data_IF_146518147769
#
_entry.id   IF_146518147769
#
_cell.length_a   1.000
_cell.length_b   1.000
_cell.length_c   1.000
_cell.angle_alpha   90.00
_cell.angle_beta   90.00
_cell.angle_gamma   90.00
#
_symmetry.space_group_name_H-M   'P 1'
#
loop_
_entity.id
_entity.type
_entity.pdbx_description
1 polymer ?
#
# COMPACT_ATOMS: atom_id res chain seq x y z
N UNK A 1 -13.20 -4.62 -1.45
CA UNK A 1 -13.90 -4.26 -2.20
C UNK A 1 -14.41 -2.93 -2.01
N UNK A 2 -15.00 -2.11 -3.00
CA UNK A 2 -15.24 -0.80 -2.88
C UNK A 2 -16.30 0.36 -2.27
N UNK A 3 -15.53 1.46 -1.69
CA UNK A 3 -16.52 1.96 -0.78
C UNK A 3 -16.73 3.09 -1.95
N UNK A 4 -18.51 3.57 -1.92
CA UNK A 4 -19.02 4.04 -2.65
C UNK A 4 -20.37 4.96 -2.82
N UNK A 5 -20.72 5.73 -3.31
CA UNK A 5 -21.58 6.47 -2.83
C UNK A 5 -23.24 5.77 -3.20
N UNK A 6 -23.98 5.72 -2.08
CA UNK A 6 -25.12 4.81 -2.65
C UNK A 6 -25.92 5.55 -3.55
N UNK A 7 -26.17 4.32 -4.41
CA UNK A 7 -26.46 4.53 -5.53
C UNK A 7 -25.86 4.58 -6.77
N UNK A 8 -24.16 4.72 -6.96
CA UNK A 8 -23.51 5.05 -7.80
C UNK A 8 -23.61 4.50 -9.14
N UNK A 9 -24.06 3.21 -8.56
CA UNK A 9 -23.98 2.08 -10.68
C UNK A 9 -24.88 2.88 -10.89
N UNK A 10 -26.40 3.01 -10.62
CA UNK A 10 -27.25 4.09 -11.32
C UNK A 10 -27.10 5.22 -11.51
N UNK A 11 -26.02 6.29 -10.96
CA UNK A 11 -25.58 7.65 -11.48
C UNK A 11 -24.58 7.24 -12.65
N UNK A 12 -23.95 5.55 -13.10
CA UNK A 12 -22.93 5.48 -13.70
C UNK A 12 -23.76 5.08 -15.20
N UNK A 13 -25.02 4.59 -14.99
CA UNK A 13 -25.95 4.26 -16.07
C UNK A 13 -26.66 5.77 -16.52
N UNK A 14 -27.07 6.17 -15.66
CA UNK A 14 -27.77 7.47 -15.95
C UNK A 14 -27.00 8.18 -16.70
N UNK A 15 -25.83 8.59 -16.48
CA UNK A 15 -24.30 9.28 -17.20
C UNK A 15 -23.91 8.74 -18.47
N UNK A 16 -23.92 7.46 -18.50
CA UNK A 16 -23.69 6.54 -20.03
C UNK A 16 -24.88 7.41 -20.68
N UNK A 17 -26.23 6.96 -20.31
CA UNK A 17 -27.41 7.45 -21.47
C UNK A 17 -27.33 8.09 -22.06
N UNK A 18 -27.31 9.38 -20.71
CA UNK A 18 -27.44 11.14 -21.18
C UNK A 18 -26.13 11.26 -22.03
N UNK A 19 -25.09 11.20 -21.84
CA UNK A 19 -23.83 11.22 -22.36
C UNK A 19 -23.92 10.27 -23.89
N UNK A 20 -24.41 9.73 -24.12
CA UNK A 20 -25.06 8.93 -25.43
C UNK A 20 -23.85 7.96 -25.61
N UNK A 21 -23.06 7.39 -24.75
CA UNK A 21 -21.98 6.46 -24.92
C UNK A 21 -23.02 4.86 -25.17
N UNK A 22 -23.34 4.59 -24.24
CA UNK A 22 -24.54 3.36 -24.80
C UNK A 22 -25.99 3.81 -24.50
N UNK A 23 -26.85 2.83 -25.15
CA UNK A 23 -28.38 3.03 -24.57
C UNK A 23 -28.75 1.88 -23.79
N UNK A 24 -29.90 2.59 -23.01
CA UNK A 24 -30.68 1.88 -22.34
C UNK A 24 -30.40 0.31 -22.49
N UNK A 25 -30.63 -0.12 -23.62
CA UNK A 25 -31.08 -1.63 -24.37
C UNK A 25 -29.77 -2.09 -23.97
N UNK A 26 -28.57 -1.69 -24.15
CA UNK A 26 -27.27 -2.20 -23.90
C UNK A 26 -26.92 -2.53 -22.41
N UNK A 27 -27.50 -1.62 -21.91
CA UNK A 27 -27.23 -2.06 -20.16
C UNK A 27 -28.37 -2.88 -19.89
N UNK A 28 -29.47 -3.24 -20.43
CA UNK A 28 -30.72 -4.12 -19.88
C UNK A 28 -29.88 -5.62 -20.22
N UNK A 29 -29.12 -5.78 -21.64
CA UNK A 29 -29.03 -6.63 -21.62
C UNK A 29 -28.05 -7.67 -20.43
N UNK A 30 -27.33 -6.59 -19.97
CA UNK A 30 -26.20 -7.31 -18.65
C UNK A 30 -27.15 -7.12 -16.90
N UNK A 31 -27.16 -7.89 -16.36
CA UNK A 31 -27.50 -8.27 -14.94
C UNK A 31 -26.98 -7.23 -14.11
N UNK A 32 -27.49 -7.26 -13.29
CA UNK A 32 -27.29 -6.13 -12.18
C UNK A 32 -25.52 -6.39 -11.75
N UNK A 33 -25.58 -8.09 -11.52
CA UNK A 33 -24.30 -8.81 -11.16
C UNK A 33 -23.11 -7.83 -11.77
N UNK A 34 -23.47 -8.36 -13.50
CA UNK A 34 -22.10 -8.00 -13.83
C UNK A 34 -21.87 -6.78 -14.21
N UNK A 35 -22.96 -6.02 -14.02
CA UNK A 35 -22.54 -4.27 -14.50
C UNK A 35 -22.17 -3.74 -12.83
N UNK A 36 -22.50 -4.57 -11.79
CA UNK A 36 -21.71 -3.97 -10.48
C UNK A 36 -20.48 -4.71 -10.70
N UNK A 37 -19.95 -6.02 -11.20
CA UNK A 37 -18.62 -6.51 -11.41
C UNK A 37 -17.52 -5.10 -12.16
N UNK A 38 -18.33 -5.07 -13.66
CA UNK A 38 -18.09 -3.99 -14.25
C UNK A 38 -17.34 -2.30 -13.64
N UNK A 39 -18.21 -2.11 -13.26
CA UNK A 39 -18.17 -0.59 -12.87
C UNK A 39 -17.37 -0.52 -11.32
N UNK A 40 -17.12 -2.02 -10.77
CA UNK A 40 -16.05 -2.30 -10.11
C UNK A 40 -14.99 -2.12 -10.57
N UNK A 41 -14.77 -2.51 -11.56
CA UNK A 41 -12.77 -2.58 -12.76
C UNK A 41 -12.58 -1.29 -12.97
N UNK A 42 -14.16 -0.93 -13.21
CA UNK A 42 -14.02 0.60 -13.79
C UNK A 42 -13.32 1.49 -12.97
N UNK A 43 -13.83 1.54 -11.48
CA UNK A 43 -13.38 2.41 -10.54
C UNK A 43 -12.28 2.55 -10.13
N UNK A 44 -12.17 1.25 -9.92
CA UNK A 44 -10.21 0.66 -9.44
C UNK A 44 -9.31 1.03 -10.50
N UNK A 45 -9.73 1.16 -11.86
CA UNK A 45 -8.94 1.53 -13.33
C UNK A 45 -8.58 3.26 -13.16
N UNK A 46 -10.21 4.11 -12.67
CA UNK A 46 -10.14 5.29 -12.58
C UNK A 46 -9.53 5.79 -11.84
N UNK A 47 -9.18 5.19 -10.35
CA UNK A 47 -8.67 5.76 -9.32
C UNK A 47 -7.02 4.82 -9.30
N UNK A 48 -6.05 4.61 -10.33
CA UNK A 48 -5.31 4.04 -10.57
C UNK A 48 -5.07 2.81 -9.68
N UNK A 49 -5.83 2.38 -9.17
CA UNK A 49 -5.85 1.18 -8.05
C UNK A 49 -5.56 -0.11 -8.72
N UNK A 50 -4.25 -0.87 -8.17
CA UNK A 50 -3.85 -2.38 -8.52
C UNK A 50 -3.13 -1.97 -10.04
N UNK A 51 -1.99 -1.24 -10.20
CA UNK A 51 -1.35 -1.08 -11.23
C UNK A 51 -0.84 -2.42 -11.92
N UNK A 52 -0.87 -2.01 -13.09
CA UNK A 52 -0.38 -3.50 -14.28
C UNK A 52 1.73 -3.31 -14.18
N UNK A 53 2.08 -4.06 -13.56
CA UNK A 53 3.66 -4.41 -13.44
C UNK A 53 4.20 -4.21 -14.82
N UNK A 54 3.87 -4.60 -15.67
CA UNK A 54 4.49 -3.99 -17.35
C UNK A 54 3.73 -2.47 -17.69
N UNK A 55 2.70 -2.32 -17.53
CA UNK A 55 1.65 -1.57 -17.95
C UNK A 55 1.47 -0.47 -16.76
N UNK A 56 2.35 1.17 -16.45
CA UNK A 56 1.98 1.74 -15.59
C UNK A 56 0.79 2.60 -15.44
N UNK A 57 0.01 2.66 -16.96
CA UNK A 57 -1.48 3.31 -17.11
C UNK A 57 -2.62 1.85 -17.33
N UNK A 58 -1.95 1.32 -16.92
CA UNK A 58 -2.62 -0.24 -17.14
C UNK A 58 -3.17 -0.38 -15.45
N UNK A 59 -4.36 -1.14 -14.93
CA UNK A 59 -4.61 -2.04 -13.87
C UNK A 59 -4.68 -3.15 -14.27
N UNK A 60 -3.84 -4.00 -13.01
CA UNK A 60 -3.95 -5.83 -13.06
C UNK A 60 -6.08 -6.12 -12.69
N UNK A 61 -6.36 -7.10 -13.60
CA UNK A 61 -7.91 -8.33 -13.37
C UNK A 61 -7.33 -9.60 -13.70
N UNK A 62 -7.56 -10.34 -12.59
CA UNK A 62 -7.21 -11.38 -12.63
C UNK A 62 -8.53 -12.25 -12.86
N UNK A 63 -7.90 -13.35 -13.74
CA UNK A 63 -8.98 -14.35 -14.10
C UNK A 63 -10.15 -15.03 -13.37
N UNK A 64 -9.64 -15.30 -12.14
CA UNK A 64 -10.36 -16.05 -11.12
C UNK A 64 -11.11 -15.29 -10.22
N UNK A 65 -10.99 -13.73 -10.24
CA UNK A 65 -11.87 -12.93 -9.79
C UNK A 65 -12.81 -12.57 -10.89
N UNK A 66 -12.74 -12.62 -12.20
CA UNK A 66 -13.60 -12.47 -12.95
C UNK A 66 -14.84 -14.23 -12.98
N UNK A 67 -13.92 -14.93 -12.62
CA UNK A 67 -15.16 -16.12 -12.79
C UNK A 67 -16.16 -16.38 -11.39
N UNK A 68 -15.37 -15.61 -10.23
CA UNK A 68 -16.11 -15.41 -9.18
C UNK A 68 -17.44 -14.85 -9.28
N UNK A 69 -17.42 -14.06 -9.90
CA UNK A 69 -18.48 -12.72 -10.18
C UNK A 69 -19.63 -12.98 -11.01
N UNK A 70 -19.09 -13.70 -12.58
CA UNK A 70 -19.20 -13.76 -13.83
C UNK A 70 -18.77 -15.43 -14.01
N UNK A 71 -19.77 -16.20 -13.96
CA UNK A 71 -19.68 -17.84 -14.14
C UNK A 71 -19.55 -18.16 -15.51
N UNK A 72 -19.25 -17.28 -16.73
CA UNK A 72 -18.54 -18.12 -17.82
C UNK A 72 -17.55 -17.11 -18.20
N UNK A 73 -17.14 -15.98 -17.78
CA UNK A 73 -16.09 -15.21 -17.73
C UNK A 73 -15.92 -13.71 -19.50
N UNK A 74 -16.68 -14.63 -20.20
CA UNK A 74 -16.96 -14.56 -21.81
C UNK A 74 -17.71 -12.79 -21.93
N UNK A 75 -18.46 -12.75 -21.35
CA UNK A 75 -19.68 -11.62 -21.17
C UNK A 75 -18.47 -10.20 -20.78
N UNK A 76 -17.67 -10.57 -19.85
CA UNK A 76 -17.08 -9.61 -19.65
C UNK A 76 -16.25 -8.44 -20.99
N UNK A 77 -15.81 -9.47 -21.63
CA UNK A 77 -15.10 -8.85 -23.04
C UNK A 77 -16.54 -8.36 -23.64
N UNK A 78 -17.33 -8.84 -23.86
CA UNK A 78 -18.59 -8.19 -24.39
C UNK A 78 -19.15 -6.85 -24.19
N UNK A 79 -19.08 -6.64 -22.81
CA UNK A 79 -19.61 -5.59 -21.40
C UNK A 79 -18.02 -4.50 -22.14
N UNK A 80 -17.34 -4.87 -22.46
CA UNK A 80 -15.90 -3.88 -22.78
C UNK A 80 -16.13 -3.41 -23.94
N UNK A 81 -16.67 -3.90 -25.12
CA UNK A 81 -16.90 -3.19 -26.27
C UNK A 81 -18.49 -2.69 -26.15
N UNK A 82 -19.55 -2.97 -25.51
CA UNK A 82 -20.86 -2.49 -25.44
C UNK A 82 -20.55 -1.33 -24.15
N UNK A 83 -20.05 -1.28 -23.70
CA UNK A 83 -20.01 0.30 -22.81
C UNK A 83 -18.49 0.53 -22.47
N UNK A 84 -17.80 1.13 -23.51
CA UNK A 84 -16.24 1.14 -23.82
C UNK A 84 -15.43 1.65 -22.80
N UNK A 85 -16.13 2.07 -21.11
CA UNK A 85 -15.13 2.75 -20.23
C UNK A 85 -13.77 2.55 -19.77
N UNK A 86 -13.43 1.27 -20.14
CA UNK A 86 -12.22 0.49 -20.13
C UNK A 86 -11.76 -0.44 -21.20
N UNK A 87 -10.58 -0.29 -21.63
CA UNK A 87 -9.66 -1.36 -22.91
C UNK A 87 -8.92 -2.01 -22.55
N UNK A 88 -8.49 -3.45 -23.05
CA UNK A 88 -7.47 -4.18 -22.65
C UNK A 88 -6.39 -3.60 -22.94
N UNK A 89 -5.27 -3.99 -22.41
CA UNK A 89 -3.95 -3.06 -23.08
C UNK A 89 -3.26 -4.17 -23.10
N UNK A 90 -2.55 -5.51 -22.27
CA UNK A 90 -1.83 -6.36 -22.15
C UNK A 90 -2.73 -7.87 -22.20
N UNK A 91 -2.08 -8.46 -22.53
CA UNK A 91 -2.67 -10.14 -22.39
C UNK A 91 -1.83 -10.99 -21.16
N UNK A 92 -2.57 -11.46 -20.30
CA UNK A 92 -1.73 -13.01 -19.28
C UNK A 92 -0.62 -13.54 -20.06
N UNK A 93 -1.04 -13.72 -21.04
CA UNK A 93 -0.10 -14.73 -22.09
C UNK A 93 1.44 -14.15 -22.52
N UNK A 94 2.18 -13.21 -22.26
CA UNK A 94 3.51 -12.75 -22.41
C UNK A 94 3.93 -13.43 -21.12
N UNK A 95 3.61 -13.23 -19.96
CA UNK A 95 4.52 -13.13 -19.22
C UNK A 95 4.17 -13.68 -17.75
N UNK A 96 3.09 -14.74 -17.45
CA UNK A 96 2.77 -15.02 -15.88
C UNK A 96 2.02 -13.61 -15.37
N UNK A 97 1.60 -12.73 -16.08
CA UNK A 97 0.77 -12.10 -14.98
C UNK A 97 -0.55 -11.78 -15.25
N UNK A 98 -1.41 -10.92 -15.03
CA UNK A 98 -2.40 -10.59 -15.18
C UNK A 98 -3.12 -9.69 -16.31
N UNK A 99 -4.27 -9.88 -17.21
CA UNK A 99 -4.71 -9.17 -18.01
C UNK A 99 -4.37 -7.98 -17.56
N UNK A 100 -3.84 -6.59 -18.29
CA UNK A 100 -4.05 -5.73 -18.28
C UNK A 100 -5.06 -4.77 -18.83
N UNK A 101 -5.42 -3.87 -18.30
CA UNK A 101 -6.49 -2.60 -18.67
C UNK A 101 -6.54 -1.38 -18.42
N UNK A 102 -6.45 -0.48 -18.99
CA UNK A 102 -6.57 0.63 -19.32
C UNK A 102 -8.21 1.74 -19.32
N UNK A 103 -8.66 2.81 -18.45
CA UNK A 103 -9.81 3.72 -19.10
C UNK A 103 -9.15 4.36 -20.33
N UNK A 104 -10.27 4.15 -20.82
CA UNK A 104 -10.37 5.28 -22.01
C UNK A 104 -10.48 6.51 -21.45
N UNK A 105 -10.40 7.88 -22.67
CA UNK A 105 -10.27 9.19 -22.05
C UNK A 105 -12.06 9.11 -21.83
N UNK A 106 -13.00 8.97 -22.73
CA UNK A 106 -14.35 8.80 -22.81
C UNK A 106 -15.16 8.29 -20.74
N UNK A 107 -14.15 7.29 -20.81
CA UNK A 107 -13.87 6.51 -18.81
C UNK A 107 -13.66 7.70 -18.02
N UNK A 108 -12.82 8.30 -18.32
CA UNK A 108 -12.38 9.11 -17.32
C UNK A 108 -13.63 10.73 -17.42
N UNK A 109 -13.86 10.88 -18.65
CA UNK A 109 -14.92 12.04 -18.80
C UNK A 109 -16.30 11.82 -17.82
N UNK A 110 -17.21 10.61 -18.55
CA UNK A 110 -17.72 9.58 -17.61
C UNK A 110 -17.82 9.51 -15.95
N UNK A 111 -16.03 9.31 -15.64
CA UNK A 111 -15.12 9.05 -14.16
C UNK A 111 -16.14 10.79 -13.60
N UNK A 112 -15.57 11.69 -14.10
CA UNK A 112 -16.12 13.08 -13.64
C UNK A 112 -16.92 13.56 -13.58
N UNK A 113 -18.29 13.05 -14.59
CA UNK A 113 -19.60 13.75 -14.55
C UNK A 113 -20.54 12.95 -13.52
N UNK A 114 -20.10 11.69 -13.32
CA UNK A 114 -20.67 10.57 -12.16
C UNK A 114 -20.52 11.30 -10.98
N UNK A 115 -19.14 11.76 -10.39
CA UNK A 115 -18.77 12.45 -8.99
C UNK A 115 -19.30 13.54 -9.44
N UNK A 116 -19.94 14.52 -9.99
CA UNK A 116 -20.61 15.42 -10.31
C UNK A 116 -21.65 15.60 -9.90
N UNK A 117 -22.44 14.17 -10.19
CA UNK A 117 -23.71 13.76 -10.44
C UNK A 117 -24.53 13.42 -9.11
N UNK A 118 -23.44 12.68 -8.05
CA UNK A 118 -23.62 12.18 -6.86
C UNK A 118 -24.22 13.25 -5.98
N UNK A 119 -25.70 13.32 -5.62
CA UNK A 119 -26.32 14.08 -4.17
C UNK A 119 -25.26 13.68 -3.13
N UNK A 120 -25.33 15.00 -2.55
CA UNK A 120 -25.10 15.18 -1.29
C UNK A 120 -25.58 14.24 0.38
N UNK A 121 -24.89 13.90 0.90
CA UNK A 121 -25.27 13.39 1.81
C UNK A 121 -26.20 12.17 1.57
N UNK A 122 -26.13 11.39 0.36
CA UNK A 122 -26.54 10.26 0.12
C UNK A 122 -26.64 9.27 0.20
N UNK A 123 -25.11 8.75 1.51
CA UNK A 123 -24.74 7.53 2.47
C UNK A 123 -23.89 6.86 1.46
N UNK A 124 -23.35 6.01 2.00
CA UNK A 124 -22.47 5.11 1.45
C UNK A 124 -22.77 3.93 1.33
N UNK A 125 -22.22 3.07 0.43
CA UNK A 125 -22.56 1.45 0.21
C UNK A 125 -21.24 1.00 0.07
N UNK A 126 -21.34 0.09 0.71
CA UNK A 126 -20.01 -1.41 0.25
C UNK A 126 -20.91 -2.76 0.00
N UNK A 127 -20.31 -3.20 -0.98
CA UNK A 127 -20.47 -4.99 -1.39
C UNK A 127 -22.37 -4.85 -0.90
N UNK A 128 -22.86 -4.14 -1.68
CA UNK A 128 -24.71 -4.26 -1.96
C UNK A 128 -25.09 -3.66 -0.31
N UNK A 129 -24.30 -3.65 0.83
CA UNK A 129 -25.12 -2.99 1.82
C UNK A 129 -24.77 -1.47 2.43
N UNK A 130 -25.48 -0.92 3.46
CA UNK A 130 -24.74 0.42 3.78
C UNK A 130 -23.59 0.46 4.61
N UNK A 131 -22.82 1.09 4.06
CA UNK A 131 -21.53 1.31 4.86
C UNK A 131 -21.52 1.43 6.39
N UNK A 132 -21.01 0.56 7.28
CA UNK A 132 -20.73 0.04 8.21
C UNK A 132 -19.84 0.19 8.86
N UNK A 133 -19.11 1.73 9.30
CA UNK A 133 -17.26 1.67 9.81
C UNK A 133 -17.52 1.23 11.10
N UNK A 134 -16.56 0.38 11.70
CA UNK A 134 -16.57 -0.08 12.66
C UNK A 134 -15.97 0.95 13.74
N UNK A 135 -16.32 0.75 15.26
CA UNK A 135 -17.04 1.96 16.26
C UNK A 135 -15.31 2.84 16.08
N UNK A 136 -13.97 2.22 16.52
CA UNK A 136 -12.89 2.38 16.64
C UNK A 136 -12.55 2.65 15.21
N UNK A 137 -12.51 2.84 13.97
CA UNK A 137 -12.30 3.22 12.96
C UNK A 137 -11.31 1.65 12.50
N UNK A 138 -10.98 0.58 13.11
CA UNK A 138 -10.31 -0.51 13.43
C UNK A 138 -11.13 -1.64 13.12
N UNK A 139 -11.01 -2.77 11.86
CA UNK A 139 -11.97 -3.66 12.24
C UNK A 139 -11.84 -5.03 13.25
N UNK A 140 -12.87 -5.57 13.91
CA UNK A 140 -12.25 -6.39 14.79
C UNK A 140 -12.08 -8.09 14.21
N UNK A 141 -11.87 -8.06 13.37
CA UNK A 141 -11.05 -8.84 12.31
C UNK A 141 -10.16 -8.99 11.52
N UNK A 142 -9.03 -9.36 11.28
CA UNK A 142 -8.05 -9.44 10.47
C UNK A 142 -8.83 -9.47 9.09
N UNK A 143 -7.49 -9.11 8.58
CA UNK A 143 -7.81 -9.85 6.38
C UNK A 143 -8.09 -10.90 6.45
N UNK A 144 -7.78 -12.52 7.26
CA UNK A 144 -7.88 -13.45 6.96
C UNK A 144 -9.22 -13.52 8.23
N UNK A 145 -10.12 -13.23 8.44
CA UNK A 145 -11.30 -13.14 9.42
C UNK A 145 -11.11 -13.43 10.62
N UNK A 146 -9.95 -14.43 11.22
CA UNK A 146 -9.31 -14.11 12.72
C UNK A 146 -9.74 -12.91 13.48
N UNK A 147 -9.93 -12.74 14.43
CA UNK A 147 -10.13 -11.52 15.35
C UNK A 147 -8.99 -10.62 14.92
N UNK A 148 -9.08 -9.66 15.70
CA UNK A 148 -7.84 -8.50 15.65
C UNK A 148 -8.06 -8.18 16.70
N UNK A 149 -7.17 -7.95 17.87
CA UNK A 149 -6.81 -7.89 19.05
C UNK A 149 -6.17 -6.69 19.75
N UNK A 150 -5.88 -5.09 18.37
CA UNK A 150 -5.48 -4.20 18.64
C UNK A 150 -6.77 -3.51 19.17
N UNK A 151 -6.52 -2.62 20.15
CA UNK A 151 -7.39 -2.17 21.00
C UNK A 151 -7.51 -0.09 21.21
N UNK A 152 -6.67 -0.12 20.27
CA UNK A 152 -6.08 1.36 19.84
C UNK A 152 -7.45 2.12 19.13
N UNK A 153 -7.81 3.06 19.32
CA UNK A 153 -9.05 4.04 18.67
C UNK A 153 -8.22 4.85 17.76
N UNK A 154 -8.95 4.51 16.75
CA UNK A 154 -8.71 6.08 15.58
C UNK A 154 -9.84 6.50 14.93
N UNK A 155 -9.60 7.57 14.42
CA UNK A 155 -10.56 8.27 13.86
C UNK A 155 -11.14 6.88 12.53
N UNK A 156 -12.41 7.26 12.39
CA UNK A 156 -13.44 6.45 11.26
C UNK A 156 -13.43 7.47 10.49
N UNK A 157 -13.77 8.91 10.56
CA UNK A 157 -13.37 9.66 9.31
C UNK A 157 -12.75 11.06 9.35
N UNK A 158 -12.52 11.41 8.14
CA UNK A 158 -11.45 12.34 8.19
C UNK A 158 -11.89 13.56 7.46
N UNK A 159 -11.17 15.26 8.21
CA UNK A 159 -12.02 16.04 7.82
C UNK A 159 -11.07 16.35 6.66
N UNK A 160 -11.36 16.62 5.38
CA UNK A 160 -10.29 17.08 4.32
C UNK A 160 -9.92 18.86 3.90
N UNK A 161 -9.04 19.57 3.80
CA UNK A 161 -9.17 20.28 3.62
C UNK A 161 -9.52 20.50 2.12
N UNK A 162 -10.49 20.92 1.79
CA UNK A 162 -11.27 20.81 0.11
C UNK A 162 -10.76 22.30 -0.42
N UNK A 163 -10.46 22.74 0.10
CA UNK A 163 -9.73 24.60 -0.14
C UNK A 163 -8.74 24.01 -1.11
N UNK A 164 -7.75 23.65 -0.36
CA UNK A 164 -6.43 23.10 -0.80
C UNK A 164 -7.04 21.80 -2.24
N UNK A 165 -7.42 20.97 -1.94
CA UNK A 165 -7.66 19.74 -2.79
C UNK A 165 -8.54 20.58 -3.89
N UNK A 166 -9.38 21.49 -4.26
CA UNK A 166 -10.30 22.13 -5.15
C UNK A 166 -8.95 23.10 -5.91
N UNK A 167 -8.01 23.83 -4.95
CA UNK A 167 -7.17 24.97 -5.94
C UNK A 167 -6.11 23.53 -6.78
N UNK A 168 -5.78 22.34 -6.16
CA UNK A 168 -4.64 21.39 -6.61
C UNK A 168 -5.34 21.08 -7.71
N UNK A 169 -6.94 20.41 -7.82
CA UNK A 169 -7.67 19.79 -9.00
C UNK A 169 -7.27 21.28 -10.19
N UNK A 170 -7.73 22.44 -9.96
CA UNK A 170 -8.18 23.37 -10.75
C UNK A 170 -6.43 23.75 -11.38
N UNK A 171 -5.30 23.48 -10.68
CA UNK A 171 -3.87 23.35 -11.48
C UNK A 171 -3.76 22.17 -12.58
N UNK A 172 -4.02 21.09 -11.80
CA UNK A 172 -3.93 19.10 -12.41
C UNK A 172 -4.94 19.87 -13.97
N UNK A 173 -6.03 20.26 -13.70
CA UNK A 173 -6.58 20.56 -15.32
C UNK A 173 -5.88 21.44 -16.10
N UNK A 174 -5.04 22.09 -15.32
CA UNK A 174 -4.41 23.46 -16.33
C UNK A 174 -3.33 22.47 -16.82
N UNK A 175 -2.41 21.95 -16.19
CA UNK A 175 -1.07 21.15 -16.56
C UNK A 175 -0.93 20.04 -17.91
N UNK A 176 -2.35 19.57 -17.95
CA UNK A 176 -2.85 18.04 -18.64
C UNK A 176 -1.86 16.97 -18.18
N UNK A 177 -2.42 15.88 -18.59
CA UNK A 177 -1.86 14.80 -18.45
C UNK A 177 -1.91 14.07 -16.94
N UNK A 178 -2.53 14.86 -16.09
CA UNK A 178 -3.05 14.20 -14.80
C UNK A 178 -4.39 13.75 -14.35
N UNK A 179 -4.54 12.86 -15.14
CA UNK A 179 -6.00 12.00 -14.95
C UNK A 179 -6.51 11.53 -13.54
N UNK A 180 -5.46 10.53 -13.85
CA UNK A 180 -5.12 10.01 -12.32
C UNK A 180 -5.44 10.36 -10.67
N UNK A 181 -4.38 11.48 -10.77
CA UNK A 181 -4.88 12.76 -9.97
C UNK A 181 -6.07 13.02 -9.44
N UNK A 182 -6.71 13.70 -10.73
CA UNK A 182 -7.79 14.31 -10.76
C UNK A 182 -8.89 13.55 -10.43
N UNK A 183 -8.82 12.53 -10.75
CA UNK A 183 -10.01 11.26 -10.69
C UNK A 183 -9.78 10.74 -9.22
N UNK A 184 -8.72 10.89 -8.70
CA UNK A 184 -8.45 10.27 -6.77
C UNK A 184 -9.18 11.15 -6.12
N UNK A 185 -8.84 13.03 -6.13
CA UNK A 185 -9.04 14.05 -5.97
C UNK A 185 -10.76 13.95 -5.91
N UNK A 186 -11.16 14.01 -6.71
CA UNK A 186 -13.02 13.71 -7.36
C UNK A 186 -13.51 13.02 -6.62
N UNK A 187 -12.99 12.13 -6.35
CA UNK A 187 -13.56 10.70 -5.80
C UNK A 187 -13.57 10.59 -4.06
N UNK A 188 -12.07 11.45 -3.42
CA UNK A 188 -11.96 11.60 -2.34
C UNK A 188 -13.12 12.79 -1.72
N UNK A 189 -13.12 13.66 -2.77
CA UNK A 189 -14.02 14.74 -2.41
C UNK A 189 -15.71 14.45 -2.32
N UNK A 190 -15.99 13.11 -3.72
CA UNK A 190 -17.22 12.75 -3.96
C UNK A 190 -17.64 11.59 -2.63
N UNK A 191 -16.58 11.38 -1.94
CA UNK A 191 -16.88 9.88 -0.74
C UNK A 191 -17.28 10.72 0.56
N UNK A 192 -16.85 12.02 0.57
CA UNK A 192 -16.82 12.96 1.81
C UNK A 192 -18.00 13.92 1.42
N UNK A 193 -18.54 14.45 0.46
CA UNK A 193 -19.71 14.89 0.37
C UNK A 193 -21.23 14.09 0.67
N UNK A 194 -20.80 12.37 -0.37
CA UNK A 194 -22.06 11.26 -0.17
C UNK A 194 -22.02 10.90 1.24
N UNK A 195 -20.72 10.56 2.35
CA UNK A 195 -20.95 10.83 4.17
C UNK A 195 -22.06 11.32 4.45
N UNK A 196 -22.93 10.83 5.54
CA UNK A 196 -23.75 11.77 6.50
C UNK A 196 -22.84 13.03 6.74
N UNK A 197 -21.95 12.68 7.62
CA UNK A 197 -20.88 13.42 8.25
C UNK A 197 -20.09 14.76 7.20
N UNK A 198 -20.10 14.43 6.11
CA UNK A 198 -19.49 15.71 5.09
C UNK A 198 -18.29 14.84 5.10
N UNK A 199 -17.79 14.13 6.16
CA UNK A 199 -16.41 14.07 5.87
C UNK A 199 -15.91 12.43 5.26
N UNK A 200 -14.57 12.69 4.98
CA UNK A 200 -14.09 11.24 4.14
C UNK A 200 -14.39 9.80 5.36
N UNK A 201 -15.01 9.06 5.04
CA UNK A 201 -15.08 7.60 5.82
C UNK A 201 -13.63 7.00 5.41
N UNK A 202 -13.37 6.31 6.73
CA UNK A 202 -12.18 5.42 6.84
C UNK A 202 -12.32 4.18 7.19
N UNK A 203 -12.07 3.05 7.44
CA UNK A 203 -11.74 1.89 7.93
C UNK A 203 -10.43 1.18 7.75
N UNK A 204 -10.25 1.14 9.00
CA UNK A 204 -8.50 -0.35 8.90
C UNK A 204 -8.92 -1.73 8.85
N UNK A 205 -7.87 -2.50 8.19
CA UNK A 205 -7.93 -3.82 8.76
C UNK A 205 -6.97 -4.40 8.88
N UNK A 206 -6.51 -4.80 9.97
CA UNK A 206 -4.90 -5.85 10.33
C UNK A 206 -4.81 -6.65 9.51
N UNK A 207 -3.25 -6.65 9.32
CA UNK A 207 -2.97 -8.25 8.02
C UNK A 207 -2.00 -8.73 9.13
N UNK A 208 -1.58 -9.80 8.66
CA UNK A 208 -1.09 -10.99 8.80
C UNK A 208 0.26 -10.76 9.69
N UNK A 209 0.79 -9.66 9.35
CA UNK A 209 1.81 -8.90 9.64
C UNK A 209 1.79 -8.18 10.94
N UNK A 210 0.52 -7.59 10.99
CA UNK A 210 -0.27 -6.93 12.30
C UNK A 210 -0.16 -5.65 11.77
N UNK A 211 0.00 -4.85 10.50
CA UNK A 211 -0.08 -3.65 10.28
C UNK A 211 -1.47 -3.08 9.50
N UNK A 212 -1.69 -1.82 10.23
CA UNK A 212 -3.26 -1.51 9.44
C UNK A 212 -3.22 -0.81 8.33
N UNK A 213 -4.59 -1.53 7.57
CA UNK A 213 -4.31 -1.13 5.77
C UNK A 213 -5.70 -0.73 6.19
N UNK A 214 -5.76 0.85 5.28
CA UNK A 214 -6.82 1.06 4.95
C UNK A 214 -7.96 0.91 4.11
N UNK A 215 -9.07 0.17 4.25
CA UNK A 215 -9.75 -0.43 3.29
C UNK A 215 -9.70 0.83 1.83
N UNK A 216 -11.32 0.39 0.91
CA UNK A 216 -11.81 0.94 -0.29
C UNK A 216 -10.84 1.30 -1.32
N UNK A 217 -10.95 1.81 -2.50
CA UNK A 217 -10.37 1.84 -3.55
C UNK A 217 -9.61 3.08 -3.32
N UNK A 218 -10.28 4.47 -3.01
CA UNK A 218 -9.30 5.48 -2.50
C UNK A 218 -9.11 5.73 -0.81
N UNK A 219 -8.39 5.79 -0.69
CA UNK A 219 -8.35 6.49 0.88
C UNK A 219 -7.28 7.22 0.94
N UNK A 220 -6.69 7.61 1.81
CA UNK A 220 -5.39 8.83 1.73
C UNK A 220 -4.45 7.55 2.00
N UNK A 221 -4.46 6.91 2.74
CA UNK A 221 -3.30 6.13 3.20
C UNK A 221 -2.51 5.88 1.60
N UNK A 222 -3.20 5.13 0.21
CA UNK A 222 -2.63 4.66 -0.29
C UNK A 222 -2.57 5.79 -1.55
N UNK A 223 -3.60 7.06 -1.14
CA UNK A 223 -3.11 7.87 -1.85
C UNK A 223 -1.78 8.12 -2.84
N UNK A 224 -1.96 9.22 -3.59
CA UNK A 224 -0.18 9.92 -4.11
C UNK A 224 -0.13 11.15 -2.97
N UNK A 225 1.46 11.28 -2.79
CA UNK A 225 1.56 11.72 -1.55
C UNK A 225 1.57 13.46 -1.54
N UNK A 226 0.92 14.10 -2.98
CA UNK A 226 0.93 15.31 -2.67
C UNK A 226 -0.84 15.39 -2.69
N UNK A 227 -1.27 14.41 -2.68
CA UNK A 227 -2.91 14.63 -2.54
C UNK A 227 -2.84 14.09 -1.10
N UNK A 228 -2.47 13.65 -0.76
CA UNK A 228 -2.36 13.54 0.69
C UNK A 228 -2.32 15.02 1.48
N UNK A 229 -0.65 15.33 1.37
CA UNK A 229 -0.48 16.44 1.74
C UNK A 229 -1.08 17.86 1.63
N UNK A 230 -2.34 17.45 0.44
CA UNK A 230 -3.13 18.49 -0.10
C UNK A 230 -4.10 18.71 0.78
N UNK A 231 -5.07 17.32 1.06
CA UNK A 231 -6.07 16.96 2.05
C UNK A 231 -5.70 16.97 3.31
N UNK A 232 -4.65 16.95 3.86
CA UNK A 232 -4.21 17.48 4.93
C UNK A 232 -3.48 18.19 5.34
N UNK A 233 -3.14 19.62 4.44
CA UNK A 233 -2.19 20.56 4.81
C UNK A 233 -2.34 21.14 5.74
N UNK A 234 -1.41 21.61 6.30
CA UNK A 234 -0.94 22.35 7.92
C UNK A 234 -1.06 21.32 8.95
N UNK A 235 -0.79 19.56 8.80
CA UNK A 235 -1.13 19.15 9.63
C UNK A 235 0.39 18.36 9.63
N UNK A 236 0.60 17.13 10.68
CA UNK A 236 2.18 16.56 10.53
C UNK A 236 2.45 15.59 10.56
N UNK A 237 2.98 14.88 9.82
CA UNK A 237 3.38 13.61 9.83
C UNK A 237 4.66 13.23 10.62
N UNK A 238 3.89 11.91 11.12
CA UNK A 238 5.23 12.18 12.06
C UNK A 238 5.36 9.93 11.64
N UNK A 239 6.37 10.24 10.88
CA UNK A 239 6.94 8.68 10.38
C UNK A 239 7.96 7.58 11.24
N UNK A 240 8.47 6.78 11.65
CA UNK A 240 9.23 6.01 12.17
C UNK A 240 10.86 5.69 11.01
N UNK A 241 11.62 6.31 11.83
CA UNK A 241 13.04 6.42 10.72
C UNK A 241 13.36 5.05 10.50
N UNK A 242 13.70 4.83 9.25
CA UNK A 242 14.42 3.63 9.06
C UNK A 242 14.39 2.61 9.76
N UNK A 243 13.34 2.15 10.03
CA UNK A 243 12.62 0.92 10.94
C UNK A 243 13.64 -0.26 10.72
N UNK A 244 13.75 -1.25 9.12
CA UNK A 244 14.01 -2.36 9.53
C UNK A 244 15.08 -3.07 9.96
N UNK A 245 16.83 -2.31 9.12
CA UNK A 245 18.08 -2.45 9.65
C UNK A 245 18.28 -1.98 11.43
N UNK A 246 17.36 -0.81 11.85
CA UNK A 246 18.01 -0.94 12.82
C UNK A 246 16.89 -1.65 14.23
N UNK A 247 15.75 -2.35 13.57
CA UNK A 247 15.27 -3.24 14.52
C UNK A 247 16.29 -5.07 14.50
N UNK A 248 16.31 -5.08 13.20
CA UNK A 248 17.22 -6.10 13.26
C UNK A 248 18.36 -5.78 14.20
N UNK A 249 19.37 -5.23 14.05
CA UNK A 249 20.60 -4.99 14.82
C UNK A 249 19.47 -5.28 16.12
N UNK A 250 18.68 -4.21 16.57
CA UNK A 250 17.94 -4.30 18.39
C UNK A 250 17.82 -6.33 18.67
N UNK A 251 17.34 -6.93 17.53
CA UNK A 251 16.71 -8.03 17.52
C UNK A 251 17.81 -9.14 18.25
N UNK A 252 19.18 -8.62 17.02
CA UNK A 252 20.45 -9.34 17.43
C UNK A 252 21.32 -8.92 18.62
N UNK A 253 20.91 -8.27 18.97
CA UNK A 253 22.00 -7.44 20.19
C UNK A 253 20.93 -8.17 21.83
N UNK A 254 19.86 -8.83 21.55
CA UNK A 254 18.93 -9.33 22.81
C UNK A 254 19.45 -10.35 22.69
N UNK A 255 19.76 -11.59 21.52
CA UNK A 255 20.33 -12.50 21.67
C UNK A 255 21.93 -12.61 21.52
N UNK A 256 22.57 -11.31 21.60
CA UNK A 256 23.88 -11.69 22.13
C UNK A 256 24.87 -11.53 20.65
N UNK A 257 24.02 -11.84 19.15
CA UNK A 257 24.63 -11.89 17.91
C UNK A 257 25.23 -10.05 17.84
N UNK A 258 26.54 -10.56 17.35
CA UNK A 258 27.23 -9.04 17.35
C UNK A 258 26.93 -8.92 15.40
N UNK A 259 26.67 -7.65 14.89
CA UNK A 259 26.25 -7.06 13.54
C UNK A 259 26.82 -6.02 12.78
N UNK A 260 28.43 -6.08 12.78
CA UNK A 260 29.29 -4.60 12.49
C UNK A 260 28.87 -4.21 11.22
N UNK A 261 28.35 -4.89 10.42
CA UNK A 261 28.10 -4.42 9.08
C UNK A 261 26.47 -3.54 9.22
N UNK A 262 25.68 -4.41 9.40
CA UNK A 262 24.42 -3.88 9.92
C UNK A 262 24.50 -2.58 11.15
N UNK A 263 25.27 -2.84 11.57
CA UNK A 263 25.38 -1.67 12.33
C UNK A 263 25.80 -0.55 12.43
N UNK A 264 26.97 -0.72 11.04
CA UNK A 264 27.57 0.68 10.40
C UNK A 264 26.58 1.33 9.81
N UNK A 265 25.71 0.43 8.92
CA UNK A 265 24.74 1.04 7.87
C UNK A 265 23.60 1.85 8.96
N UNK A 266 23.22 1.39 9.63
CA UNK A 266 22.56 2.21 10.71
C UNK A 266 22.90 3.21 10.79
N UNK A 267 24.16 3.56 11.29
CA UNK A 267 24.68 4.63 11.97
C UNK A 267 25.27 6.06 11.06
N UNK A 268 25.47 5.26 9.60
CA UNK A 268 25.78 5.84 8.59
C UNK A 268 25.32 5.98 6.78
N UNK A 269 24.26 5.97 7.45
CA UNK A 269 22.94 5.55 6.17
C UNK A 269 23.17 6.33 5.02
N UNK A 270 23.55 7.77 4.95
CA UNK A 270 23.92 8.71 3.60
C UNK A 270 25.39 8.29 2.98
N UNK A 271 26.43 7.92 4.02
CA UNK A 271 27.29 7.82 3.63
C UNK A 271 27.75 6.15 2.79
N UNK A 272 26.80 5.15 3.29
CA UNK A 272 26.89 3.65 3.02
C UNK A 272 25.87 3.76 1.44
N UNK A 273 25.05 4.59 1.28
CA UNK A 273 24.04 4.42 0.17
C UNK A 273 25.19 5.11 -1.37
N UNK A 274 25.87 6.21 -1.20
CA UNK A 274 27.23 6.62 -1.10
C UNK A 274 28.24 5.21 -1.97
N UNK A 275 28.61 4.82 -1.23
CA UNK A 275 29.40 3.73 -1.29
C UNK A 275 28.99 2.52 -1.84
N UNK A 276 27.92 2.40 -1.62
CA UNK A 276 26.95 1.10 -2.30
C UNK A 276 26.75 1.46 -3.73
N UNK A 277 26.07 3.21 -4.00
CA UNK A 277 25.95 3.35 -5.58
C UNK A 277 27.32 3.62 -6.10
N UNK A 278 28.41 3.60 -5.63
CA UNK A 278 29.58 4.37 -6.17
C UNK A 278 30.15 2.34 -6.62
N UNK A 279 30.50 1.34 -6.03
CA UNK A 279 30.85 0.54 -6.26
C UNK A 279 29.78 -0.58 -7.03
N UNK A 280 28.16 -0.35 -7.04
CA UNK A 280 27.17 -1.08 -8.32
C UNK A 280 27.51 -0.22 -9.56
N UNK A 281 27.85 1.11 -9.51
CA UNK A 281 27.72 2.39 -10.54
C UNK A 281 26.81 2.30 -10.96
N UNK A 282 25.24 2.79 -10.11
CA UNK A 282 24.00 3.08 -9.97
C UNK A 282 23.94 4.45 -9.15
N UNK A 283 22.63 4.75 -9.20
CA UNK A 283 22.03 5.96 -8.22
C UNK A 283 21.89 5.75 -6.97
N UNK A 284 22.16 6.87 -5.77
CA UNK A 284 21.91 6.55 -4.29
C UNK A 284 20.48 5.61 -4.06
N UNK A 285 19.56 6.53 -4.93
CA UNK A 285 18.31 6.02 -5.06
C UNK A 285 18.21 4.41 -5.34
N UNK A 286 18.85 3.57 -6.35
CA UNK A 286 18.99 2.34 -6.83
C UNK A 286 19.95 2.13 -5.61
N UNK A 287 20.61 2.33 -5.57
CA UNK A 287 21.60 1.70 -3.86
C UNK A 287 20.46 1.34 -2.39
N UNK A 288 19.37 2.49 -2.27
CA UNK A 288 18.95 2.59 -1.44
C UNK A 288 18.06 1.09 -1.88
N UNK A 289 17.17 0.62 -3.14
CA UNK A 289 16.28 -0.35 -3.27
C UNK A 289 17.26 -1.14 -3.13
N UNK A 290 18.20 -1.36 -3.38
CA UNK A 290 19.51 -2.70 -3.31
C UNK A 290 19.08 -3.03 -2.15
N UNK A 291 19.71 -2.32 -0.93
CA UNK A 291 19.97 -2.15 0.36
C UNK A 291 18.48 -3.36 1.12
N UNK A 292 17.21 -2.22 0.60
CA UNK A 292 15.68 -2.96 1.06
C UNK A 292 15.91 -4.09 0.47
N UNK A 293 16.12 -4.75 -0.69
CA UNK A 293 15.71 -5.54 -0.97
C UNK A 293 16.43 -6.95 -0.53
N UNK A 294 17.81 -6.81 0.10
CA UNK A 294 18.50 -7.43 0.60
C UNK A 294 18.44 -8.11 1.67
N UNK A 295 17.44 -6.91 2.56
CA UNK A 295 16.76 -7.20 4.19
C UNK A 295 15.47 -8.46 3.78
N UNK A 296 15.05 -8.48 2.70
CA UNK A 296 14.26 -9.05 2.43
C UNK A 296 14.44 -10.09 1.51
N UNK A 297 15.74 -10.59 1.61
CA UNK A 297 15.89 -11.66 0.80
C UNK A 297 15.99 -12.13 -0.51
N UNK A 298 16.40 -10.51 -1.05
CA UNK A 298 16.99 -10.89 -2.82
C UNK A 298 18.44 -10.97 -2.43
N UNK A 299 19.19 -11.54 -3.85
CA UNK A 299 20.32 -11.82 -4.08
C UNK A 299 20.85 -10.61 -4.70
N UNK A 300 22.45 -10.52 -4.52
CA UNK A 300 23.17 -9.96 -5.78
C UNK A 300 23.02 -10.41 -7.27
N UNK A 301 23.27 -11.70 -7.44
CA UNK A 301 23.07 -12.29 -8.40
C UNK A 301 22.45 -12.02 -10.16
N UNK A 302 22.77 -12.91 -10.61
CA UNK A 302 22.37 -12.64 -12.63
C UNK A 302 20.84 -12.55 -12.28
N UNK A 303 20.39 -13.30 -11.35
CA UNK A 303 18.29 -13.00 -11.07
C UNK A 303 18.10 -12.68 -9.89
N UNK A 304 18.79 -11.53 -9.13
CA UNK A 304 18.63 -10.87 -7.91
C UNK A 304 18.21 -9.39 -8.17
N UNK A 305 18.23 -8.94 -7.19
CA UNK A 305 17.72 -7.42 -7.54
C UNK A 305 18.61 -6.27 -8.32
N UNK A 306 19.67 -7.27 -8.61
CA UNK A 306 20.76 -5.86 -9.54
C UNK A 306 20.03 -5.81 -10.97
N UNK A 307 20.05 -7.33 -11.59
CA UNK A 307 19.16 -7.44 -12.77
C UNK A 307 18.13 -6.74 -12.70
N UNK A 308 17.28 -6.35 -11.45
CA UNK A 308 15.36 -5.90 -11.92
C UNK A 308 15.86 -4.11 -11.82
N UNK A 309 16.87 -3.81 -11.36
CA UNK A 309 17.31 -2.38 -11.60
C UNK A 309 18.25 -2.47 -12.65
N UNK A 310 18.25 -3.01 -13.79
CA UNK A 310 18.91 -3.07 -14.48
C UNK A 310 20.47 -2.39 -14.42
N UNK A 311 21.02 -2.73 -13.15
CA UNK A 311 22.61 -2.54 -12.99
C UNK A 311 23.71 -4.31 -13.47
N UNK A 312 24.34 -3.14 -14.02
CA UNK A 312 25.83 -4.09 -14.63
C UNK A 312 26.47 -4.36 -13.85
N UNK A 313 26.98 -5.21 -13.54
CA UNK A 313 28.16 -5.72 -12.28
C UNK A 313 29.06 -7.12 -12.10
N UNK A 314 29.74 -7.19 -12.44
CA UNK A 314 30.10 -8.79 -12.48
C UNK A 314 30.28 -9.30 -11.02
N UNK A 315 30.11 -10.06 -10.80
CA UNK A 315 30.55 -11.20 -9.40
C UNK A 315 31.86 -10.59 -9.10
N UNK A 316 32.92 -10.81 -9.72
CA UNK A 316 34.09 -10.33 -9.48
C UNK A 316 33.92 -9.14 -8.83
N UNK A 317 33.66 -7.45 -9.49
CA UNK A 317 33.53 -6.57 -8.81
C UNK A 317 32.45 -6.59 -7.45
N UNK A 318 31.64 -7.92 -7.36
CA UNK A 318 30.86 -7.86 -6.17
C UNK A 318 31.83 -8.67 -5.04
N UNK A 319 32.69 -9.07 -5.30
CA UNK A 319 33.66 -9.67 -4.41
C UNK A 319 34.60 -9.36 -3.26
N UNK A 320 34.24 -9.53 -1.81
CA UNK A 320 34.94 -8.75 -1.21
C UNK A 320 34.30 -7.10 -0.66
N UNK A 321 34.04 -6.23 -1.53
CA UNK A 321 32.94 -5.57 -0.71
C UNK A 321 32.47 -5.69 0.25
N UNK A 322 31.87 -3.93 0.38
CA UNK A 322 30.99 -3.98 1.76
C UNK A 322 29.92 -4.97 1.79
N UNK A 323 29.10 -4.65 0.53
CA UNK A 323 27.67 -5.05 -0.10
C UNK A 323 27.69 -6.62 0.42
N UNK A 324 28.76 -7.45 -0.34
CA UNK A 324 28.73 -8.62 -0.43
C UNK A 324 28.79 -9.29 1.23
N UNK A 325 29.59 -8.71 2.05
CA UNK A 325 29.78 -8.65 3.47
C UNK A 325 28.62 -8.81 4.29
N UNK A 326 27.58 -7.39 3.93
CA UNK A 326 26.76 -7.23 4.51
C UNK A 326 25.71 -8.71 4.40
N UNK A 327 25.60 -8.55 3.05
CA UNK A 327 24.71 -9.88 2.39
C UNK A 327 25.05 -11.56 3.01
N UNK A 328 26.30 -11.45 3.77
CA UNK A 328 26.21 -12.82 4.26
C UNK A 328 25.73 -12.66 5.62
N UNK A 329 26.41 -11.58 6.19
CA UNK A 329 25.68 -11.26 7.85
C UNK A 329 24.60 -11.25 7.76
N UNK A 330 23.74 -10.71 6.73
CA UNK A 330 21.79 -10.68 6.73
C UNK A 330 21.55 -11.83 6.72
N UNK A 331 21.88 -13.03 5.57
CA UNK A 331 21.70 -14.23 5.86
C UNK A 331 22.19 -14.95 7.31
N UNK A 332 23.23 -14.74 7.53
CA UNK A 332 23.44 -15.48 9.08
C UNK A 332 22.52 -14.95 10.30
N UNK A 333 22.70 -13.86 10.52
CA UNK A 333 21.89 -13.29 11.68
C UNK A 333 20.27 -13.36 11.28
N UNK A 334 19.46 -13.48 10.26
CA UNK A 334 18.24 -14.09 10.00
C UNK A 334 17.76 -15.61 10.45
N UNK A 335 19.13 -16.24 10.39
CA UNK A 335 18.86 -17.74 10.73
C UNK A 335 18.83 -17.84 12.29
N UNK A 336 19.69 -16.85 12.92
CA UNK A 336 19.65 -16.70 14.66
C UNK A 336 18.14 -16.08 15.14
N UNK A 337 17.91 -15.19 14.61
CA UNK A 337 16.54 -14.52 15.33
C UNK A 337 15.45 -15.22 14.87
N UNK A 338 15.22 -16.11 13.50
CA UNK A 338 14.05 -17.00 13.30
C UNK A 338 14.08 -18.30 14.00
N UNK A 339 16.00 -18.19 14.72
CA UNK A 339 15.35 -19.89 15.59
C UNK A 339 15.21 -19.60 16.79
N UNK A 340 15.38 -18.18 17.71
CA UNK A 340 14.99 -17.57 18.69
C UNK A 340 13.42 -17.22 18.83
N UNK A 341 13.00 -16.50 17.98
CA UNK A 341 11.62 -15.91 17.94
C UNK A 341 10.60 -17.37 17.72
N UNK A 342 11.27 -18.78 16.87
CA UNK A 342 10.43 -20.12 16.98
C UNK A 342 10.63 -20.38 18.41
N UNK A 343 11.64 -20.54 18.80
CA UNK A 343 12.05 -21.23 20.69
C UNK A 343 11.04 -20.83 21.56
N UNK A 344 10.63 -19.19 21.34
CA UNK A 344 9.84 -18.39 21.86
C UNK A 344 7.97 -18.65 21.80
N UNK A 345 7.96 -19.33 20.67
CA UNK A 345 6.60 -19.49 19.83
C UNK A 345 6.38 -20.72 20.30
N UNK A 346 5.02 -20.95 20.98
CA UNK A 346 4.36 -22.09 21.43
C UNK A 346 3.78 -22.83 20.52
N UNK A 347 4.09 -24.05 20.52
CA UNK A 347 3.52 -25.13 19.04
C UNK A 347 3.92 -25.33 18.02
N UNK A 348 4.07 -26.12 17.35
CA UNK A 348 5.04 -26.79 16.34
C UNK A 348 3.83 -25.78 15.09
N UNK A 349 5.69 -25.82 13.97
CA UNK A 349 5.60 -25.49 12.86
C UNK A 349 4.73 -24.12 12.45
N UNK A 350 4.98 -23.07 13.74
CA UNK A 350 4.94 -21.64 13.65
C UNK A 350 5.33 -21.00 14.30
N UNK A 351 5.40 -19.32 13.86
CA UNK A 351 6.41 -18.35 14.38
C UNK A 351 5.28 -17.38 14.96
N UNK A 352 5.60 -17.10 16.08
CA UNK A 352 4.78 -15.81 16.49
C UNK A 352 5.59 -14.19 16.43
N UNK A 353 5.57 -12.96 15.71
CA UNK A 353 5.58 -11.81 15.83
C UNK A 353 5.56 -11.01 17.17
N UNK A 354 6.47 -9.95 17.39
CA UNK A 354 5.72 -9.25 18.55
C UNK A 354 4.55 -8.29 18.39
N UNK A 355 4.45 -7.74 17.71
CA UNK A 355 2.30 -7.77 17.19
C UNK A 355 1.42 -8.95 17.95
N UNK A 356 2.10 -10.02 18.18
CA UNK A 356 0.75 -11.28 18.83
C UNK A 356 0.92 -12.47 17.13
N UNK A 357 0.76 -11.65 16.55
CA UNK A 357 0.54 -12.32 14.64
C UNK A 357 1.47 -13.76 14.19
N UNK A 358 0.63 -14.41 14.08
CA UNK A 358 1.14 -16.44 14.03
C UNK A 358 0.99 -16.46 12.70
N UNK A 359 2.17 -16.84 12.21
CA UNK A 359 1.91 -17.54 10.45
C UNK A 359 2.89 -19.54 10.99
N UNK A 360 2.49 -20.26 9.34
CA UNK A 360 3.12 -21.29 9.63
C UNK A 360 4.67 -21.20 9.28
N UNK A 361 5.40 -22.04 9.82
CA UNK A 361 6.61 -22.40 9.00
C UNK A 361 6.81 -23.53 7.71
N UNK A 362 5.67 -24.04 7.47
CA UNK A 362 5.15 -25.20 6.66
C UNK A 362 4.49 -24.73 5.74
N UNK A 363 4.34 -24.72 4.04
CA UNK A 363 3.38 -24.53 3.27
C UNK A 363 2.08 -25.98 3.40
N UNK A 364 0.86 -25.44 3.13
CA UNK A 364 0.16 -26.87 2.93
C UNK A 364 0.50 -28.05 2.20
N UNK A 365 1.81 -28.00 1.59
CA UNK A 365 2.23 -28.94 0.67
C UNK A 365 3.37 -29.72 1.59
N UNK A 366 3.51 -28.86 2.61
CA UNK A 366 4.23 -29.87 3.45
C UNK A 366 6.20 -28.95 3.28
N UNK A 367 6.01 -28.31 2.80
CA UNK A 367 7.36 -27.35 2.37
C UNK A 367 7.63 -26.18 3.05
N UNK A 368 9.11 -26.23 3.67
CA UNK A 368 9.09 -25.33 4.66
C UNK A 368 8.91 -23.73 3.79
N UNK A 369 8.60 -22.67 4.60
CA UNK A 369 8.48 -21.16 4.43
C UNK A 369 9.76 -21.08 4.23
N UNK A 370 9.75 -19.85 3.36
CA UNK A 370 10.77 -19.68 3.10
C UNK A 370 11.54 -18.20 4.19
N UNK A 371 12.77 -18.54 4.66
CA UNK A 371 13.41 -17.58 5.83
C UNK A 371 13.55 -15.95 5.83
N UNK A 372 13.25 -15.64 4.37
CA UNK A 372 13.53 -14.14 4.36
C UNK A 372 11.98 -14.08 4.41
N UNK A 373 10.84 -14.55 4.58
CA UNK A 373 9.46 -14.14 4.46
C UNK A 373 9.07 -14.54 6.09
N UNK A 374 9.44 -15.51 6.68
CA UNK A 374 9.84 -15.00 8.05
C UNK A 374 10.28 -13.96 8.88
N UNK A 375 11.43 -13.53 8.86
CA UNK A 375 12.02 -12.67 8.87
C UNK A 375 11.62 -11.34 8.54
N UNK A 376 10.91 -11.29 7.31
CA UNK A 376 9.48 -9.76 6.71
C UNK A 376 8.54 -9.96 8.39
N UNK A 377 8.15 -10.94 8.07
CA UNK A 377 6.62 -10.95 9.26
C UNK A 377 7.67 -10.90 11.07
N UNK A 378 8.60 -11.13 11.54
CA UNK A 378 8.68 -10.74 12.27
C UNK A 378 9.14 -9.16 12.46
N UNK A 379 10.15 -8.53 11.94
CA UNK A 379 10.15 -6.96 11.01
C UNK A 379 8.95 -6.12 11.16
N UNK A 380 8.11 -6.51 9.99
CA UNK A 380 6.92 -5.79 10.56
C UNK A 380 6.00 -6.14 11.78
N UNK A 381 6.77 -7.44 12.45
CA UNK A 381 5.39 -7.04 13.80
C UNK A 381 6.44 -6.48 14.73
N UNK A 382 7.39 -6.33 14.99
CA UNK A 382 8.59 -4.91 15.69
C UNK A 382 7.88 -4.03 15.60
N UNK A 383 7.77 -3.83 14.44
CA UNK A 383 7.12 -2.24 13.82
C UNK A 383 5.60 -2.32 14.27
N UNK A 384 4.60 -2.81 13.99
CA UNK A 384 3.48 -3.06 14.23
C UNK A 384 3.15 -3.25 15.61
N UNK A 385 4.05 -3.48 16.52
CA UNK A 385 4.35 -2.96 18.14
C UNK A 385 4.60 -1.65 18.46
N UNK A 386 5.30 -1.21 17.81
CA UNK A 386 5.49 0.39 17.61
C UNK A 386 4.58 1.42 17.21
N UNK A 387 4.06 1.24 16.07
CA UNK A 387 2.91 1.86 16.00
C UNK A 387 1.99 1.77 16.53
N UNK A 388 1.57 0.85 17.38
CA UNK A 388 0.39 0.69 18.34
C UNK A 388 0.44 1.26 19.49
N UNK A 389 1.59 1.20 19.81
CA UNK A 389 1.82 1.86 21.20
C UNK A 389 2.13 3.59 20.71
N UNK A 390 3.01 4.28 19.48
CA UNK A 390 3.11 5.60 18.80
C UNK A 390 1.01 5.74 18.89
N UNK A 391 0.40 5.08 17.96
CA UNK A 391 -1.13 5.27 18.25
C UNK A 391 -1.84 5.56 19.52
N UNK A 392 -1.77 4.72 20.39
CA UNK A 392 -1.61 4.80 21.89
C UNK A 392 -1.70 5.99 22.70
N UNK A 393 -0.25 6.61 22.49
CA UNK A 393 0.57 7.31 22.99
C UNK A 393 -0.39 9.02 22.58
N UNK A 394 -0.83 9.04 21.35
CA UNK A 394 -1.00 10.29 20.47
C UNK A 394 -2.39 10.78 21.07
N UNK A 395 -3.01 9.70 21.03
CA UNK A 395 -4.46 9.22 21.28
C UNK A 395 -5.24 9.89 20.43
N UNK A 396 -6.26 11.03 21.04
CA UNK A 396 -7.28 12.16 19.47
C UNK A 396 -5.94 12.87 19.29
N UNK A 397 -4.89 12.88 19.21
CA UNK A 397 -3.83 13.45 17.86
C UNK A 397 -3.71 12.93 16.91
N UNK A 398 -4.11 11.89 16.92
CA UNK A 398 -4.23 10.90 15.33
C UNK A 398 -5.36 11.50 14.56
N UNK A 399 -5.06 11.71 13.29
CA UNK A 399 -6.25 12.05 11.97
C UNK A 399 -6.29 10.40 11.16
N UNK A 400 -5.16 10.12 10.56
CA UNK A 400 -4.77 9.40 10.12
C UNK A 400 -3.74 8.66 9.94
N UNK A 401 -4.01 6.89 9.75
CA UNK A 401 -2.54 5.61 10.11
C UNK A 401 -2.01 5.65 8.64
N UNK A 402 -0.83 5.40 9.04
CA UNK A 402 -0.09 5.54 7.64
C UNK A 402 0.63 4.11 8.03
N UNK A 403 2.12 3.42 6.61
CA UNK A 403 2.51 2.62 6.83
C UNK A 403 3.38 2.13 7.79
N UNK A 404 4.19 3.24 7.85
CA UNK A 404 5.30 3.95 9.00
C UNK A 404 4.88 4.69 10.20
N UNK A 405 3.96 5.31 10.15
CA UNK A 405 4.13 6.51 10.38
C UNK A 405 2.44 7.10 11.16
N UNK A 406 1.95 8.27 11.81
CA UNK A 406 0.58 8.44 11.53
C UNK A 406 0.43 9.80 10.80
N UNK A 407 -0.24 10.54 10.64
CA UNK A 407 -0.52 12.07 10.62
C UNK A 407 -1.36 12.86 11.76
N UNK A 408 -0.62 13.90 12.68
CA UNK A 408 -1.25 14.25 13.68
C UNK A 408 -1.71 16.01 13.27
N UNK A 409 -3.25 16.52 13.51
CA UNK A 409 -3.31 18.06 13.58
C UNK A 409 -2.21 18.79 14.32
N UNK A 410 -1.69 18.19 15.52
CA UNK A 410 -0.61 19.10 16.53
C UNK A 410 0.92 18.71 16.27
N UNK A 411 1.88 19.62 16.49
CA UNK A 411 3.12 18.97 16.53
C UNK A 411 3.47 18.24 17.85
N UNK A 412 4.32 16.63 17.78
CA UNK A 412 4.76 15.84 18.77
C UNK A 412 5.64 15.86 18.94
N UNK A 413 5.93 15.96 20.48
CA UNK A 413 7.37 15.42 20.78
C UNK A 413 7.73 14.30 20.57
N UNK A 414 8.76 14.65 19.83
CA UNK A 414 9.78 12.98 19.59
C UNK A 414 10.43 12.39 20.18
N UNK A 415 10.92 12.98 21.34
CA UNK A 415 12.28 12.26 21.76
C UNK A 415 11.14 11.70 22.89
N UNK A 416 10.01 12.50 23.94
CA UNK A 416 9.35 11.72 24.48
C UNK A 416 8.89 10.68 24.32
N UNK A 417 7.85 10.69 22.42
CA UNK A 417 7.33 9.66 22.26
C UNK A 417 8.38 8.19 22.03
N UNK A 418 9.90 8.25 21.63
CA UNK A 418 10.82 7.92 21.47
C UNK A 418 11.17 6.98 22.69
N UNK A 419 11.06 8.27 24.42
CA UNK A 419 11.57 7.02 25.25
C UNK A 419 10.12 6.25 25.67
N UNK A 420 9.10 6.86 25.93
CA UNK A 420 7.89 5.84 25.85
C UNK A 420 7.86 4.60 25.68
N UNK A 421 7.97 4.39 23.71
CA UNK A 421 8.41 3.67 23.24
C UNK A 421 9.77 2.55 23.25
N UNK A 422 10.27 2.66 23.64
CA UNK A 422 11.55 2.01 24.49
C UNK A 422 11.49 1.56 25.43
N UNK A 423 10.65 2.07 26.77
CA UNK A 423 9.85 1.56 28.13
C UNK A 423 8.99 0.33 27.62
N UNK A 424 7.82 0.52 26.28
CA UNK A 424 6.81 -1.00 26.33
C UNK A 424 6.94 -1.06 25.05
N UNK A 425 8.40 -1.03 24.91
CA UNK A 425 8.22 -2.45 23.50
C UNK A 425 10.32 -2.93 23.67
N UNK A 426 11.02 -1.99 23.99
CA UNK A 426 12.05 -2.69 24.21
C UNK A 426 13.04 -1.93 23.07
N UNK A 427 12.54 -0.99 22.20
CA UNK A 427 12.11 -0.82 20.98
C UNK A 427 13.21 1.08 21.29
N UNK A 428 14.29 0.60 20.42
CA UNK A 428 14.71 2.30 20.66
C UNK A 428 14.78 3.10 19.01
N UNK A 429 13.54 3.72 18.84
CA UNK A 429 13.57 4.63 17.45
C UNK A 429 13.41 6.05 17.72
N UNK A 430 13.62 6.56 16.45
CA UNK A 430 13.94 7.73 16.04
C UNK A 430 12.60 7.83 14.82
N UNK A 431 12.03 8.91 15.04
CA UNK A 431 10.72 9.59 14.54
C UNK A 431 11.19 11.34 13.95
N UNK A 432 10.92 11.35 12.20
CA UNK A 432 10.97 11.87 11.53
C UNK A 432 9.63 13.01 11.17
N UNK A 433 9.60 14.32 11.82
CA UNK A 433 8.36 14.45 11.36
C UNK A 433 8.40 16.18 10.48
N UNK A 434 6.82 16.00 9.78
CA UNK A 434 6.85 16.73 8.44
C UNK A 434 5.96 17.35 8.75
N UNK A 435 5.67 18.46 8.72
CA UNK A 435 4.43 19.35 8.54
C UNK A 435 4.41 19.29 6.99
N UNK A 436 3.39 19.29 6.53
CA UNK A 436 1.76 18.84 5.43
C UNK A 436 1.79 20.29 4.40
N UNK A 437 2.73 20.63 4.11
CA UNK A 437 2.36 21.54 2.61
C UNK A 437 1.85 21.41 1.45
N UNK A 438 0.86 21.95 1.05
CA UNK A 438 0.44 21.53 -0.05
C UNK A 438 1.61 22.33 -1.23
N UNK A 439 2.24 21.49 -1.99
CA UNK A 439 2.61 21.29 -3.26
C UNK A 439 1.97 22.00 -4.90
N UNK A 440 1.68 22.91 -5.07
CA UNK A 440 1.55 23.27 -5.91
C UNK A 440 1.95 23.39 -7.41
N UNK A 441 3.38 22.89 -7.10
CA UNK A 441 4.33 22.71 -8.36
C UNK A 441 4.01 21.56 -8.61
N UNK A 442 3.80 21.07 -10.16
CA UNK A 442 3.79 19.94 -10.67
C UNK A 442 4.79 19.46 -11.03
N UNK A 443 5.38 19.32 -10.72
CA UNK A 443 6.39 18.01 -11.31
C UNK A 443 5.79 16.57 -12.00
N UNK A 444 6.26 16.10 -12.65
CA UNK A 444 5.64 14.83 -13.71
C UNK A 444 5.75 13.61 -13.70
N UNK A 445 6.95 13.54 -11.87
CA UNK A 445 7.79 12.28 -11.81
C UNK A 445 7.38 11.67 -10.55
N UNK A 446 6.62 12.11 -10.28
CA UNK A 446 5.91 11.42 -8.53
C UNK A 446 5.56 9.95 -8.63
N UNK A 447 6.39 9.29 -7.86
CA UNK A 447 6.00 8.00 -7.84
C UNK A 447 4.72 7.50 -7.25
N UNK A 448 3.61 6.33 -7.15
CA UNK A 448 3.15 6.40 -6.36
C UNK A 448 3.61 5.87 -5.20
N UNK A 449 3.67 6.20 -3.99
CA UNK A 449 3.97 5.97 -2.50
C UNK A 449 3.31 4.32 -2.19
N UNK A 450 3.42 3.68 -2.75
CA UNK A 450 3.50 2.07 -2.77
C UNK A 450 4.94 1.54 -2.37
N UNK A 451 5.71 2.37 -1.08
CA UNK A 451 6.45 1.25 -0.54
C UNK A 451 5.70 0.35 0.41
N UNK A 452 4.21 -0.15 -0.56
CA UNK A 452 4.33 -1.43 0.34
C UNK A 452 5.72 -2.16 0.24
N UNK A 453 6.11 -2.70 1.42
CA UNK A 453 7.12 -3.66 1.41
C UNK A 453 6.72 -4.71 1.41
N UNK A 454 5.05 -4.99 1.17
CA UNK A 454 4.70 -6.43 0.64
C UNK A 454 4.44 -6.14 -0.89
N UNK A 455 4.53 -4.75 -1.39
CA UNK A 455 4.72 -5.12 -2.82
C UNK A 455 6.17 -5.08 -3.55
N UNK A 456 7.22 -4.74 -2.61
CA UNK A 456 9.05 -5.57 -2.65
C UNK A 456 8.39 -7.04 -2.84
N UNK A 457 7.84 -7.25 -1.44
CA UNK A 457 7.67 -8.98 -1.54
C UNK A 457 7.15 -9.48 -2.63
N UNK A 458 6.12 -8.69 -3.09
CA UNK A 458 4.87 -9.36 -4.29
C UNK A 458 6.06 -9.31 -6.12
N UNK A 459 6.34 -8.51 -5.50
CA UNK A 459 7.46 -7.77 -6.90
C UNK A 459 8.66 -9.07 -7.35
N UNK A 460 8.91 -9.41 -6.08
CA UNK A 460 9.83 -10.88 -5.94
C UNK A 460 9.17 -11.94 -5.32
N UNK A 461 7.68 -12.14 -5.40
CA UNK A 461 6.54 -12.89 -4.64
C UNK A 461 6.48 -14.07 -6.38
N UNK A 462 6.13 -13.08 -7.52
CA UNK A 462 5.89 -13.46 -8.89
C UNK A 462 6.95 -14.79 -9.17
N UNK A 463 8.20 -14.36 -9.06
CA UNK A 463 9.36 -14.78 -9.54
C UNK A 463 10.19 -16.26 -9.01
N UNK A 464 9.23 -16.60 -7.81
CA UNK A 464 9.85 -17.59 -6.90
C UNK A 464 9.24 -18.83 -7.09
N UNK A 465 8.59 -18.91 -8.08
CA UNK A 465 7.98 -19.91 -8.92
C UNK A 465 8.82 -20.91 -10.10
N UNK A 466 10.04 -20.31 -10.21
CA UNK A 466 11.08 -20.90 -11.00
C UNK A 466 12.26 -21.51 -10.43
#
# INVERSE_FOLDING_TARGET
MNLKPRNFDEVIENVLVEKGVCTSDTLNKYSKKEKFYYFNQFLIGATNRRKHPKDEHAFSLYSYERRKHIPRASRFDDMIKDIPLIKKSCNYRADNWPNGYRVTSSGYDIFSACCRAVPSRCGLYNEGKPYNPPRNGIRSQLKNSNKCNVEAKVPKEIPLNEFSLRRYLKRLQQSGNHRNMISQIEYLLTLAKASKSGLLPITYVQSNGGRLYAEGAVNLQNCKREIRKTALAGMFDVDIENCHYNLLEQMCARIGIKTPRISHYVRNKKQVRKEVATTLQCTEEQAKVVLIALIYGANLGPRGVLKKLDIDTSDEALKDTWISKLTEEIINVRRYVIEDYTARTRGYCKIKNDAGMIVKTITENGESVKKSKLLAHLLHGAESLILQYMISFLGDNVVLLQHDGVTCPNPVDTDELSDYIAEKTGYRVQFDIEQLKPDFYVDATDRFQQQDLEDIFEIFKYEMAA
#
